data_IF_883775138962
#
_entry.id   IF_883775138962
#
_cell.length_a   1.000
_cell.length_b   1.000
_cell.length_c   1.000
_cell.angle_alpha   90.00
_cell.angle_beta   90.00
_cell.angle_gamma   90.00
#
_symmetry.space_group_name_H-M   'P 1'
#
loop_
_entity.id
_entity.type
_entity.pdbx_description
1 polymer ?
#
# COMPACT_ATOMS: atom_id res chain seq x y z
N UNK A 1 -42.04 -2.81 10.81
CA UNK A 1 -41.60 -1.97 9.59
C UNK A 1 -40.51 -0.82 9.91
N UNK A 2 -40.65 -0.23 11.03
CA UNK A 2 -39.41 0.83 11.93
C UNK A 2 -37.87 -0.06 12.03
N UNK A 3 -38.44 -1.94 12.43
CA UNK A 3 -37.45 -2.25 13.61
C UNK A 3 -36.05 -2.41 12.53
N UNK A 4 -36.35 -3.16 11.12
CA UNK A 4 -35.79 -3.53 10.00
C UNK A 4 -35.09 -2.57 9.35
N UNK A 5 -35.98 -1.12 9.07
CA UNK A 5 -34.93 0.39 8.61
C UNK A 5 -33.96 0.58 9.55
N UNK A 6 -33.97 0.37 11.27
CA UNK A 6 -32.93 0.61 11.98
C UNK A 6 -31.25 -0.41 11.58
N UNK A 7 -31.63 -1.85 11.65
CA UNK A 7 -31.11 -2.99 11.45
C UNK A 7 -29.85 -2.47 10.20
N UNK A 8 -30.68 -1.87 8.72
CA UNK A 8 -29.80 -2.05 7.72
C UNK A 8 -29.20 -0.56 7.76
N UNK A 9 -29.56 0.52 8.88
CA UNK A 9 -28.48 1.31 8.60
C UNK A 9 -27.52 1.20 9.71
N UNK A 10 -27.57 0.48 10.68
CA UNK A 10 -26.45 0.01 11.25
C UNK A 10 -25.26 -1.12 10.64
N UNK A 11 -25.99 -2.04 9.22
CA UNK A 11 -25.04 -2.81 8.81
C UNK A 11 -24.26 -2.02 7.61
N UNK A 12 -24.94 -0.46 6.83
CA UNK A 12 -24.31 0.47 6.29
C UNK A 12 -23.10 0.90 6.96
N UNK A 13 -23.29 1.31 8.55
CA UNK A 13 -22.63 2.15 9.27
C UNK A 13 -21.23 1.32 9.57
N UNK A 14 -20.94 -0.36 9.44
CA UNK A 14 -19.99 -1.34 9.56
C UNK A 14 -19.56 -1.39 8.75
N UNK A 15 -19.77 -1.17 7.54
CA UNK A 15 -19.08 -1.47 6.05
C UNK A 15 -17.90 -0.13 6.11
N UNK A 16 -17.56 1.36 6.84
CA UNK A 16 -16.98 2.14 6.16
C UNK A 16 -15.59 2.16 7.04
N UNK A 17 -15.05 0.88 7.04
CA UNK A 17 -13.60 0.68 7.26
C UNK A 17 -13.14 -0.12 6.42
N UNK A 18 -12.09 1.07 6.24
CA UNK A 18 -10.77 0.72 5.09
C UNK A 18 -9.84 -0.03 5.73
N UNK A 19 -9.32 -1.18 4.72
CA UNK A 19 -8.58 -1.77 4.69
C UNK A 19 -7.62 -0.84 3.90
N UNK A 20 -6.41 -0.88 4.13
CA UNK A 20 -5.43 -0.71 3.15
C UNK A 20 -4.14 -1.90 3.01
N UNK A 21 -3.34 -2.33 2.20
CA UNK A 21 -2.58 -3.22 1.67
C UNK A 21 -1.88 -2.48 0.98
N UNK A 22 0.02 -2.66 1.56
CA UNK A 22 0.96 -1.80 1.70
C UNK A 22 1.86 -3.48 1.08
N UNK A 23 2.48 -3.65 -0.42
CA UNK A 23 3.80 -4.68 -0.22
C UNK A 23 4.29 -4.26 -1.33
N UNK A 24 5.57 -4.94 -1.08
CA UNK A 24 6.80 -4.77 -1.91
C UNK A 24 8.04 -4.71 -1.47
N UNK A 25 9.27 -3.86 -1.65
CA UNK A 25 10.56 -3.50 -1.40
C UNK A 25 10.53 -4.09 0.23
N UNK A 26 11.66 -4.95 0.29
CA UNK A 26 12.25 -5.64 1.72
C UNK A 26 13.10 -4.33 2.22
N UNK A 27 13.30 -3.32 1.58
CA UNK A 27 14.61 -1.99 1.96
C UNK A 27 13.50 -1.18 3.01
N UNK A 28 12.30 -0.91 1.94
CA UNK A 28 11.42 -0.18 2.51
C UNK A 28 10.47 -0.23 3.46
N UNK A 29 10.39 -1.72 3.83
CA UNK A 29 9.63 -2.25 4.81
C UNK A 29 9.88 -1.63 6.45
N UNK A 30 10.89 -2.02 6.93
CA UNK A 30 11.16 -1.43 7.79
C UNK A 30 10.18 0.16 8.31
N UNK A 31 10.57 1.04 7.37
CA UNK A 31 10.22 2.41 7.65
C UNK A 31 8.74 2.26 7.11
N UNK A 32 7.90 1.74 6.23
CA UNK A 32 6.37 1.86 6.37
C UNK A 32 5.95 0.98 7.15
N UNK A 33 6.31 -0.17 7.75
CA UNK A 33 6.12 -0.78 8.89
C UNK A 33 5.64 0.42 9.82
N UNK A 34 6.96 1.13 10.52
CA UNK A 34 6.70 2.15 11.59
C UNK A 34 5.68 3.46 11.24
N UNK A 35 5.75 3.68 9.80
CA UNK A 35 5.01 4.93 9.48
C UNK A 35 3.05 4.09 9.57
N UNK A 36 3.52 2.88 9.25
CA UNK A 36 1.78 2.57 9.34
C UNK A 36 1.42 2.41 10.79
N UNK A 37 2.11 2.05 11.80
CA UNK A 37 2.25 1.57 13.41
C UNK A 37 1.64 3.37 13.90
N UNK A 38 2.22 3.96 13.31
CA UNK A 38 1.51 5.26 13.78
C UNK A 38 0.97 5.98 13.25
N UNK A 39 0.51 5.71 12.19
CA UNK A 39 -0.49 6.27 11.27
C UNK A 39 -1.81 5.06 12.06
N UNK A 40 -1.52 4.22 12.57
CA UNK A 40 -2.45 3.29 12.79
C UNK A 40 -2.89 3.66 14.01
N UNK A 41 -1.99 4.04 15.39
CA UNK A 41 -1.87 4.88 16.66
C UNK A 41 -2.95 5.69 16.42
N UNK A 42 -2.44 6.64 15.81
CA UNK A 42 -3.74 8.21 15.32
C UNK A 42 -4.71 7.88 15.55
N UNK A 43 -5.02 6.74 13.97
CA UNK A 43 -6.14 6.65 13.69
C UNK A 43 -6.77 5.38 14.45
N UNK A 44 -7.36 5.13 15.19
CA UNK A 44 -7.94 3.53 15.50
C UNK A 44 -8.69 2.73 14.66
N UNK A 45 -9.10 3.38 13.75
CA UNK A 45 -10.46 2.52 12.70
C UNK A 45 -9.68 2.29 11.51
N UNK A 46 -8.14 3.07 11.17
CA UNK A 46 -7.38 2.17 10.22
C UNK A 46 -6.75 0.97 10.42
N UNK A 47 -7.06 0.38 9.10
CA UNK A 47 -6.09 -0.84 9.16
C UNK A 47 -5.34 -0.91 7.94
N UNK A 48 -4.18 -1.24 8.51
CA UNK A 48 -2.98 -1.04 7.27
C UNK A 48 -2.16 -2.54 7.48
N UNK A 49 -1.93 -3.09 6.30
CA UNK A 49 -1.18 -4.28 6.14
C UNK A 49 0.34 -3.76 5.26
N UNK A 50 1.12 -4.19 5.98
CA UNK A 50 2.37 -4.29 5.09
C UNK A 50 3.30 -5.14 5.35
N UNK A 51 3.47 -5.80 4.22
CA UNK A 51 4.04 -7.10 3.74
C UNK A 51 5.25 -6.81 2.28
N UNK A 52 6.36 -7.22 2.70
CA UNK A 52 7.41 -7.49 1.84
C UNK A 52 7.35 -8.29 0.49
N UNK A 53 8.71 -9.06 -0.02
CA UNK A 53 8.55 -9.97 -0.97
C UNK A 53 9.35 -8.87 -2.07
N UNK A 54 9.50 -7.88 -2.10
CA UNK A 54 10.46 -7.43 -2.96
C UNK A 54 9.68 -6.43 -3.94
N UNK A 55 9.90 -5.14 -4.58
CA UNK A 55 9.88 -3.95 -5.55
C UNK A 55 9.16 -4.49 -6.70
N UNK A 56 9.81 -6.01 -7.33
CA UNK A 56 8.69 -6.17 -8.12
C UNK A 56 7.92 -7.25 -7.93
N UNK A 57 7.83 -7.45 -6.86
CA UNK A 57 6.00 -8.30 -6.36
C UNK A 57 5.42 -7.41 -5.97
N UNK A 58 5.99 -6.43 -5.73
CA UNK A 58 4.43 -5.10 -5.33
C UNK A 58 3.96 -4.67 -6.30
N UNK A 59 4.76 -4.46 -7.11
CA UNK A 59 4.40 -3.92 -8.64
C UNK A 59 3.31 -4.47 -9.38
N UNK A 60 3.76 -6.24 -9.33
CA UNK A 60 3.00 -7.51 -9.79
C UNK A 60 1.30 -7.21 -8.80
N UNK A 61 1.54 -7.30 -7.81
CA UNK A 61 0.71 -7.11 -6.74
C UNK A 61 -0.34 -5.54 -7.23
N UNK A 62 0.02 -4.88 -7.24
CA UNK A 62 -0.54 -3.51 -7.77
C UNK A 62 -1.35 -3.58 -9.09
N UNK A 63 -0.23 -4.51 -10.03
CA UNK A 63 -1.16 -4.51 -11.61
C UNK A 63 -2.27 -5.62 -10.88
N UNK A 64 -2.43 -6.66 -10.31
CA UNK A 64 -3.21 -7.51 -10.03
C UNK A 64 -4.46 -7.33 -9.51
N UNK A 65 -4.18 -5.52 -8.31
CA UNK A 65 -5.27 -5.76 -7.54
C UNK A 65 -5.25 -6.06 -6.26
N UNK A 66 -3.95 -7.02 -5.82
CA UNK A 66 -3.96 -7.34 -4.38
C UNK A 66 -3.52 -6.20 -3.76
N UNK A 67 -2.61 -5.34 -3.89
CA UNK A 67 -1.98 -4.35 -3.52
C UNK A 67 -2.89 -2.96 -3.57
N UNK A 68 -2.86 -2.03 -2.15
CA UNK A 68 -3.70 -0.46 -2.86
C UNK A 68 -2.01 0.28 -3.06
N UNK A 69 -0.93 0.06 -2.72
CA UNK A 69 0.05 0.25 -2.33
C UNK A 69 1.28 -0.02 -2.88
N UNK A 70 2.37 0.01 -3.75
CA UNK A 70 3.41 -0.93 -4.04
C UNK A 70 4.54 0.29 -3.64
N UNK A 71 5.60 -0.82 -2.61
CA UNK A 71 7.14 0.09 -2.00
C UNK A 71 7.89 -0.42 -3.19
N UNK A 72 8.36 0.51 -3.24
CA UNK A 72 9.45 0.22 -4.03
C UNK A 72 10.82 1.02 -3.73
N UNK A 73 12.04 0.53 -4.24
CA UNK A 73 13.18 0.99 -3.54
C UNK A 73 14.37 1.46 -4.95
N UNK A 74 13.64 1.33 -6.13
CA UNK A 74 13.65 2.00 -7.28
C UNK A 74 12.81 2.34 -7.97
N UNK A 75 12.69 3.40 -9.64
CA UNK A 75 11.91 4.19 -10.03
C UNK A 75 11.22 2.65 -10.77
N UNK A 76 9.88 2.96 -11.12
CA UNK A 76 8.58 2.10 -11.82
C UNK A 76 9.71 2.05 -13.19
N UNK A 77 9.65 0.78 -13.89
CA UNK A 77 10.20 0.80 -15.10
C UNK A 77 9.02 1.21 -16.17
N UNK A 78 9.58 1.49 -17.52
CA UNK A 78 8.73 1.96 -18.65
C UNK A 78 7.51 1.00 -18.76
N UNK A 79 8.37 -0.66 -18.73
CA UNK A 79 7.41 -1.31 -19.32
C UNK A 79 6.46 -1.98 -18.21
N UNK A 80 6.43 -1.66 -17.30
CA UNK A 80 5.81 -1.77 -15.88
C UNK A 80 4.50 -0.81 -15.76
N UNK A 81 5.21 0.35 -15.95
CA UNK A 81 4.18 1.61 -16.14
C UNK A 81 3.38 1.25 -17.75
N UNK A 82 3.79 0.64 -18.50
CA UNK A 82 2.85 0.53 -19.64
C UNK A 82 1.76 -0.49 -19.26
N UNK A 83 1.94 -1.74 -18.45
CA UNK A 83 1.60 -2.59 -17.97
C UNK A 83 0.16 -2.55 -17.28
N UNK A 84 0.59 -1.52 -16.51
CA UNK A 84 -0.38 -0.85 -15.42
C UNK A 84 -1.39 0.02 -16.54
N UNK A 85 -0.88 0.83 -17.27
CA UNK A 85 -1.54 1.76 -18.27
C UNK A 85 -3.07 0.83 -19.07
N UNK A 86 -2.56 0.26 -19.70
CA UNK A 86 -3.08 -1.51 -20.08
C UNK A 86 -4.09 -1.97 -19.62
N UNK A 87 -3.71 -2.03 -18.28
CA UNK A 87 -4.86 -2.60 -17.38
C UNK A 87 -6.07 -1.43 -16.82
N UNK A 88 -5.90 -0.02 -17.26
CA UNK A 88 -6.79 0.67 -17.17
C UNK A 88 -6.40 1.55 -15.86
N UNK A 89 -5.20 1.49 -15.20
CA UNK A 89 -4.78 1.93 -14.62
C UNK A 89 -4.01 2.96 -14.23
N UNK A 90 -3.85 3.79 -13.28
CA UNK A 90 -3.07 5.10 -13.22
C UNK A 90 -2.14 4.78 -12.01
N UNK A 91 -0.76 5.18 -12.05
CA UNK A 91 -0.26 5.01 -11.24
C UNK A 91 0.74 6.63 -10.81
N UNK A 92 1.02 6.90 -9.19
CA UNK A 92 1.33 8.11 -8.89
C UNK A 92 2.30 7.65 -7.95
N UNK A 93 3.68 7.73 -8.64
CA UNK A 93 4.92 7.65 -7.53
C UNK A 93 5.13 8.76 -6.54
N UNK A 94 5.41 8.64 -5.41
CA UNK A 94 5.83 9.60 -4.29
C UNK A 94 6.97 8.84 -4.21
N UNK A 95 8.26 10.06 -3.68
CA UNK A 95 9.74 9.79 -2.79
C UNK A 95 9.13 9.56 -1.78
N UNK A 96 9.13 9.13 -0.64
CA UNK A 96 9.43 8.97 0.80
C UNK A 96 10.41 9.21 1.45
N UNK A 97 11.78 8.65 0.61
CA UNK A 97 12.83 8.52 1.36
C UNK A 97 14.30 8.61 0.03
N UNK A 98 15.31 8.69 0.48
CA UNK A 98 16.98 8.75 0.16
C UNK A 98 17.44 7.94 0.80
N UNK A 99 18.26 6.90 -0.14
CA UNK A 99 19.31 6.50 0.66
C UNK A 99 20.53 6.59 -0.02
N UNK A 100 21.68 6.02 0.48
CA UNK A 100 23.12 6.26 0.41
C UNK A 100 23.76 5.12 0.04
N UNK A 101 24.43 4.87 -0.42
CA UNK A 101 25.24 3.30 -0.56
C UNK A 101 26.56 3.82 -1.22
N UNK A 102 27.39 3.79 0.35
CA UNK A 102 29.07 3.80 -0.19
C UNK A 102 30.11 2.43 0.05
N UNK A 103 30.88 2.67 -0.55
CA UNK A 103 31.94 1.36 -0.29
C UNK A 103 33.17 1.35 0.30
N UNK A 104 33.36 1.68 1.23
CA UNK A 104 34.30 1.56 2.00
C UNK A 104 35.33 0.55 1.70
N UNK A 105 36.90 0.97 1.14
CA UNK A 105 38.25 0.03 1.20
C UNK A 105 39.18 0.45 2.35
N UNK A 106 39.96 -0.63 2.82
CA UNK A 106 40.81 -0.83 3.96
C UNK A 106 42.01 -0.63 3.16
#
# INVERSE_FOLDING_TARGET
MKRISIILLLTLAASSMQAQRIKGSDTVLPVAQQTAERFMALNPDARITVTGGGTGVGISALLDGTTDIAMASRPIKFSEKMKVKSAGKEVEEVIVAYDALAVVVH
#
